data_IF_303172612908
#
_entry.id   IF_303172612908
#
_cell.length_a   1.000
_cell.length_b   1.000
_cell.length_c   1.000
_cell.angle_alpha   90.00
_cell.angle_beta   90.00
_cell.angle_gamma   90.00
#
_symmetry.space_group_name_H-M   'P 1'
#
loop_
_entity.id
_entity.type
_entity.pdbx_description
1 polymer ?
#
# COMPACT_ATOMS: atom_id res chain seq x y z
N UNK A 1 -7.63 -21.25 21.38
CA UNK A 1 -8.83 -21.27 20.16
C UNK A 1 -9.30 -19.96 19.43
N UNK A 2 -10.07 -19.15 20.52
CA UNK A 2 -10.50 -17.80 19.99
C UNK A 2 -9.66 -17.04 18.99
N UNK A 3 -8.47 -16.28 19.67
CA UNK A 3 -7.49 -15.65 19.32
C UNK A 3 -7.31 -16.18 17.89
N UNK A 4 -6.77 -17.48 17.40
CA UNK A 4 -6.28 -17.62 16.22
C UNK A 4 -7.34 -17.77 15.00
N UNK A 5 -8.43 -18.20 15.96
CA UNK A 5 -9.56 -18.10 14.59
C UNK A 5 -10.06 -16.10 14.11
N UNK A 6 -9.99 -15.37 15.47
CA UNK A 6 -9.88 -13.82 15.32
C UNK A 6 -8.80 -13.38 14.39
N UNK A 7 -7.88 -14.00 14.43
CA UNK A 7 -6.61 -13.61 14.06
C UNK A 7 -6.94 -13.85 12.36
N UNK A 8 -7.27 -15.08 11.63
CA UNK A 8 -7.48 -15.80 10.70
C UNK A 8 -8.85 -14.60 9.64
N UNK A 9 -9.65 -15.01 10.42
CA UNK A 9 -10.97 -13.95 9.89
C UNK A 9 -10.26 -12.53 9.45
N UNK A 10 -9.67 -11.80 10.30
CA UNK A 10 -8.90 -10.70 10.26
C UNK A 10 -8.15 -10.25 9.00
N UNK A 11 -7.98 -11.77 9.02
CA UNK A 11 -6.39 -11.38 7.46
C UNK A 11 -6.70 -12.16 6.60
N UNK A 12 -7.63 -12.69 6.46
CA UNK A 12 -7.88 -13.45 4.96
C UNK A 12 -9.81 -12.77 4.29
N UNK A 13 -10.73 -12.53 5.32
CA UNK A 13 -11.80 -11.98 5.28
C UNK A 13 -12.00 -10.85 5.30
N UNK A 14 -11.20 -10.16 6.15
CA UNK A 14 -11.42 -8.27 6.20
C UNK A 14 -10.90 -7.43 4.94
N UNK A 15 -9.46 -7.83 4.66
CA UNK A 15 -8.95 -7.75 3.44
C UNK A 15 -9.94 -7.42 1.99
N UNK A 16 -10.55 -8.37 1.31
CA UNK A 16 -11.29 -8.05 0.77
C UNK A 16 -12.63 -7.27 0.67
N UNK A 17 -13.37 -7.37 2.17
CA UNK A 17 -14.12 -6.56 2.31
C UNK A 17 -14.01 -4.86 2.49
N UNK A 18 -12.79 -4.68 3.12
CA UNK A 18 -12.14 -3.34 3.12
C UNK A 18 -11.85 -2.92 1.81
N UNK A 19 -10.99 -3.75 0.60
CA UNK A 19 -11.04 -2.89 -0.71
C UNK A 19 -12.55 -3.11 -1.17
N UNK A 20 -12.81 -3.98 -1.18
CA UNK A 20 -14.57 -3.36 -1.67
C UNK A 20 -15.03 -1.74 -1.36
N UNK A 21 -14.95 -1.55 0.32
CA UNK A 21 -15.48 -0.77 1.22
C UNK A 21 -14.60 1.25 0.73
N UNK A 22 -13.04 0.65 0.19
CA UNK A 22 -12.39 1.33 -0.26
C UNK A 22 -12.36 1.94 -1.92
N UNK A 23 -12.71 0.83 -2.57
CA UNK A 23 -13.25 0.80 -3.87
C UNK A 23 -14.79 2.00 -4.09
N UNK A 24 -15.92 1.29 -2.95
CA UNK A 24 -17.04 2.46 -2.71
C UNK A 24 -16.73 3.66 -2.80
N UNK A 25 -15.43 3.93 -1.56
CA UNK A 25 -15.10 5.23 -1.23
C UNK A 25 -14.82 5.84 -2.04
N UNK A 26 -13.94 5.78 -2.99
CA UNK A 26 -13.41 6.36 -4.15
C UNK A 26 -14.27 6.80 -4.97
N UNK A 27 -15.65 6.32 -5.21
CA UNK A 27 -16.92 6.86 -5.78
C UNK A 27 -17.25 8.48 -5.27
N UNK A 28 -16.60 8.17 -3.79
CA UNK A 28 -17.60 9.33 -3.58
C UNK A 28 -16.68 10.07 -3.16
N UNK A 29 -15.50 9.82 -3.19
CA UNK A 29 -14.23 10.83 -2.90
C UNK A 29 -13.52 11.31 -3.58
N UNK A 30 -13.87 13.11 -3.63
CA UNK A 30 -13.01 14.14 -4.63
C UNK A 30 -11.36 13.84 -3.95
N UNK A 31 -10.91 13.29 -5.36
CA UNK A 31 -9.20 13.75 -4.87
C UNK A 31 -8.63 14.34 -6.14
N UNK A 32 -8.36 15.80 -5.52
CA UNK A 32 -7.64 16.47 -6.44
C UNK A 32 -5.76 16.70 -5.87
N UNK A 33 -5.23 16.93 -7.21
CA UNK A 33 -3.81 16.83 -6.88
C UNK A 33 -3.59 17.86 -7.21
N UNK A 34 -2.64 18.73 -6.23
CA UNK A 34 -2.09 20.18 -6.22
C UNK A 34 -0.89 19.80 -6.79
N UNK A 35 -0.15 20.92 -8.05
CA UNK A 35 1.10 20.68 -8.33
C UNK A 35 1.63 19.28 -8.97
N UNK A 36 0.74 18.52 -9.27
CA UNK A 36 0.89 17.19 -9.99
C UNK A 36 2.28 17.25 -11.07
N UNK A 37 3.18 16.41 -11.32
CA UNK A 37 3.92 16.77 -12.07
C UNK A 37 3.29 15.89 -13.43
N UNK A 38 3.82 15.98 -14.81
CA UNK A 38 3.03 15.69 -16.11
C UNK A 38 2.51 13.94 -15.53
N UNK A 39 1.80 13.57 -16.37
CA UNK A 39 1.55 12.11 -16.08
C UNK A 39 2.44 10.93 -16.89
N UNK A 40 3.11 11.93 -18.01
CA UNK A 40 4.37 11.52 -18.50
C UNK A 40 5.46 10.93 -17.53
N UNK A 41 5.44 11.59 -16.60
CA UNK A 41 7.20 11.08 -15.69
C UNK A 41 6.88 9.74 -14.74
N UNK A 42 5.44 9.48 -14.63
CA UNK A 42 4.97 8.53 -13.59
C UNK A 42 5.33 7.21 -14.87
N UNK A 43 5.47 7.28 -16.09
CA UNK A 43 5.32 6.06 -17.25
C UNK A 43 6.42 6.30 -18.11
N UNK A 44 7.69 7.12 -17.30
CA UNK A 44 8.75 6.82 -19.15
C UNK A 44 10.57 6.64 -18.02
N UNK A 45 11.32 5.88 -17.78
CA UNK A 45 13.00 5.39 -17.80
C UNK A 45 12.44 5.84 -16.42
N UNK A 46 12.47 6.18 -15.02
CA UNK A 46 12.83 6.23 -14.26
C UNK A 46 12.35 6.09 -12.92
N UNK A 47 13.16 5.55 -11.88
CA UNK A 47 12.94 5.04 -11.03
C UNK A 47 12.52 5.96 -9.75
N UNK A 48 11.13 6.15 -9.04
CA UNK A 48 11.12 7.42 -8.03
C UNK A 48 10.51 6.52 -6.95
N UNK A 49 11.06 7.40 -5.75
CA UNK A 49 10.48 7.24 -4.43
C UNK A 49 9.44 8.28 -4.17
N UNK A 50 8.16 7.43 -3.88
CA UNK A 50 7.11 8.54 -3.45
C UNK A 50 6.81 8.64 -1.83
N UNK A 51 7.29 9.74 -1.07
CA UNK A 51 6.87 10.27 -0.10
C UNK A 51 5.54 11.10 0.55
N UNK A 52 4.90 10.23 1.38
CA UNK A 52 3.32 10.88 1.72
C UNK A 52 3.59 10.76 3.14
N UNK A 53 2.57 11.92 3.79
CA UNK A 53 1.83 11.63 5.21
C UNK A 53 0.68 10.52 5.32
N UNK A 54 1.18 9.77 6.62
CA UNK A 54 0.16 8.81 7.22
C UNK A 54 -1.37 9.15 7.19
N UNK A 55 -1.62 10.57 7.41
CA UNK A 55 -3.06 10.97 6.72
C UNK A 55 -3.56 11.18 5.87
N UNK A 56 -3.02 10.36 4.61
CA UNK A 56 -2.90 10.16 3.24
C UNK A 56 -3.21 8.91 2.93
N UNK A 57 -2.40 8.01 3.97
CA UNK A 57 -2.80 6.67 3.55
C UNK A 57 -3.85 6.09 2.66
N UNK A 58 -4.92 6.42 2.77
CA UNK A 58 -6.59 5.93 2.58
C UNK A 58 -6.28 6.29 0.80
N UNK A 59 -5.84 7.39 0.84
CA UNK A 59 -6.08 7.95 -0.54
C UNK A 59 -4.53 7.13 -1.73
N UNK A 60 -4.03 6.81 -1.18
CA UNK A 60 -2.62 6.55 -1.38
C UNK A 60 -2.65 5.44 -2.72
N UNK A 61 -3.49 4.12 -2.49
CA UNK A 61 -3.83 3.16 -3.57
C UNK A 61 -4.39 3.70 -4.42
N UNK A 62 -5.11 5.33 -4.49
CA UNK A 62 -5.81 6.25 -5.88
C UNK A 62 -4.93 6.77 -6.64
N UNK A 63 -3.66 7.03 -6.47
CA UNK A 63 -2.71 8.27 -6.20
C UNK A 63 -2.33 7.81 -8.06
N UNK A 64 -1.98 6.80 -8.45
CA UNK A 64 -1.76 6.38 -9.23
C UNK A 64 -2.71 5.70 -10.22
N UNK A 65 -3.51 6.02 -11.69
CA UNK A 65 -4.12 5.12 -12.41
C UNK A 65 -3.85 4.28 -12.80
N UNK A 66 -4.05 3.18 -12.53
CA UNK A 66 -3.26 1.49 -13.26
C UNK A 66 -2.75 1.18 -12.36
N UNK A 67 -2.33 1.29 -11.50
CA UNK A 67 -1.82 0.89 -9.95
C UNK A 67 -0.06 0.43 -10.10
N UNK A 68 0.81 0.00 -9.60
CA UNK A 68 2.14 0.19 -10.17
C UNK A 68 2.95 0.25 -8.94
N UNK A 69 4.10 0.11 -8.77
CA UNK A 69 5.43 0.90 -7.66
C UNK A 69 4.81 -0.74 -6.35
N UNK A 70 6.06 -0.28 -5.23
CA UNK A 70 5.75 -1.13 -4.17
C UNK A 70 5.92 0.02 -2.92
N UNK A 71 5.08 -0.22 -1.88
CA UNK A 71 5.18 0.39 -0.85
C UNK A 71 5.96 -0.22 0.48
N UNK A 72 7.08 0.38 1.29
CA UNK A 72 7.25 -0.09 2.55
C UNK A 72 6.57 -0.20 3.41
N UNK A 73 6.45 -1.78 4.01
CA UNK A 73 5.30 -2.00 4.99
C UNK A 73 5.78 -2.01 6.25
N UNK A 74 5.37 -2.54 7.36
CA UNK A 74 6.33 -2.87 8.50
C UNK A 74 5.57 -4.33 8.13
N UNK A 75 6.46 -5.46 9.36
CA UNK A 75 6.60 -7.00 9.18
C UNK A 75 5.14 -7.55 10.37
N UNK A 76 5.14 -6.30 11.04
CA UNK A 76 3.75 -6.36 12.34
C UNK A 76 2.40 -6.74 11.62
N UNK A 77 1.60 -7.44 12.36
CA UNK A 77 0.33 -7.70 12.25
C UNK A 77 -0.08 -6.52 11.30
N UNK A 78 -0.57 -5.52 11.49
CA UNK A 78 -1.46 -4.15 11.20
C UNK A 78 -0.57 -3.97 9.78
N UNK A 79 0.90 -4.05 9.75
CA UNK A 79 1.11 -4.16 8.57
C UNK A 79 1.32 -5.30 7.36
N UNK A 80 1.41 -6.31 7.78
CA UNK A 80 0.25 -7.56 7.26
C UNK A 80 -1.25 -6.96 6.90
N UNK A 81 -1.92 -6.65 7.58
CA UNK A 81 -3.13 -6.53 6.75
C UNK A 81 -3.11 -5.19 6.30
N UNK A 82 -2.18 -4.35 6.45
CA UNK A 82 -2.40 -3.28 4.81
C UNK A 82 -1.56 -4.19 3.78
N UNK A 83 -0.87 -4.52 4.09
CA UNK A 83 -0.17 -4.72 2.78
C UNK A 83 -1.11 -6.27 1.77
N UNK A 84 -1.82 -6.85 2.30
CA UNK A 84 -2.77 -7.67 1.60
C UNK A 84 -3.81 -6.84 1.23
N UNK A 85 -4.23 -5.53 1.74
CA UNK A 85 -5.28 -4.46 0.90
C UNK A 85 -4.46 -4.20 0.13
N UNK A 86 -3.28 -3.82 0.00
CA UNK A 86 -3.09 -2.56 -1.06
C UNK A 86 -2.89 -3.67 -2.33
N UNK A 87 -2.33 -5.08 -1.79
CA UNK A 87 -2.46 -5.58 -2.83
C UNK A 87 -3.78 -6.20 -4.07
N UNK A 88 -4.83 -5.97 -3.49
CA UNK A 88 -5.81 -5.95 -4.52
C UNK A 88 -5.60 -4.83 -5.21
N UNK A 89 -5.25 -3.65 -4.82
CA UNK A 89 -4.74 -2.60 -5.82
C UNK A 89 -3.87 -2.34 -6.19
N UNK A 90 -3.07 -4.07 -6.87
CA UNK A 90 -1.96 -3.94 -7.40
C UNK A 90 -0.85 -3.51 -7.36
N UNK A 91 -0.80 -2.56 -5.87
CA UNK A 91 0.69 -2.25 -5.45
C UNK A 91 1.13 -3.38 -4.59
N UNK A 92 2.50 -3.18 -5.26
CA UNK A 92 3.54 -4.42 -4.16
C UNK A 92 3.89 -3.97 -3.00
N UNK A 93 4.50 -4.77 -2.28
CA UNK A 93 5.04 -4.27 -0.64
C UNK A 93 6.17 -5.15 -0.57
N UNK A 94 7.14 -3.75 0.05
CA UNK A 94 8.43 -4.64 0.66
C UNK A 94 8.32 -4.22 2.02
N UNK A 95 8.59 -5.51 2.16
CA UNK A 95 8.46 -6.22 4.28
C UNK A 95 9.90 -5.28 4.36
N UNK A 96 9.90 -4.38 4.97
CA UNK A 96 10.46 -3.18 6.28
C UNK A 96 10.42 -3.78 7.98
N UNK A 97 11.70 -3.49 8.15
CA UNK A 97 11.49 -3.96 10.17
C UNK A 97 12.46 -2.76 10.77
N UNK A 98 11.98 -2.11 11.77
CA UNK A 98 12.72 -0.87 12.28
C UNK A 98 14.57 -1.44 13.30
N UNK A 99 14.65 -3.12 13.32
CA UNK A 99 15.22 -3.31 13.94
C UNK A 99 16.88 -3.31 13.56
N UNK A 100 17.99 -3.26 13.86
CA UNK A 100 19.37 -3.71 13.61
C UNK A 100 19.43 -4.52 12.70
N UNK A 101 19.66 -4.40 11.08
CA UNK A 101 19.68 -5.38 9.64
C UNK A 101 18.87 -5.00 8.55
N UNK A 102 18.58 -4.02 8.46
CA UNK A 102 17.19 -3.05 7.56
C UNK A 102 17.87 -3.55 6.11
N UNK A 103 19.19 -4.31 5.70
CA UNK A 103 19.47 -4.78 4.45
C UNK A 103 18.35 -5.08 3.55
N UNK A 104 17.74 -6.48 3.84
CA UNK A 104 16.86 -7.21 3.53
C UNK A 104 15.75 -6.54 2.87
N UNK A 105 15.29 -5.59 3.06
CA UNK A 105 13.98 -4.41 3.05
C UNK A 105 14.85 -3.59 1.55
N UNK A 106 16.40 -3.35 1.60
CA UNK A 106 16.61 -2.39 1.40
C UNK A 106 17.15 -2.90 -0.29
N UNK A 107 17.93 -4.14 -0.92
CA UNK A 107 18.19 -4.93 -1.12
C UNK A 107 16.61 -5.35 -2.19
N UNK A 108 15.12 -5.44 -1.22
CA UNK A 108 14.17 -5.89 -2.38
C UNK A 108 13.57 -4.52 -2.97
N UNK A 109 14.10 -3.26 -2.43
CA UNK A 109 13.93 -2.11 -3.34
C UNK A 109 14.95 -1.70 -4.50
N UNK A 110 16.05 -2.37 -4.27
CA UNK A 110 16.60 -2.01 -5.55
C UNK A 110 16.69 -3.39 -6.16
N UNK A 111 15.22 -4.30 -5.74
CA UNK A 111 15.26 -5.36 -7.12
C UNK A 111 13.84 -5.27 -7.82
#
# INVERSE_FOLDING_TARGET
MKKKIKSFLMIYIMPPVLFGFLSLLRLTLRVQHVNRPPEERWGSRFNYIVCFWHGRLLMMPFAKKGGGGKVLISRHRDGEFIARIVSFFGIGTVRGSYRKGSVSSLREILH
#
